data_IF_660173452633
#
_entry.id   IF_660173452633
#
_cell.length_a   1.000
_cell.length_b   1.000
_cell.length_c   1.000
_cell.angle_alpha   90.00
_cell.angle_beta   90.00
_cell.angle_gamma   90.00
#
_symmetry.space_group_name_H-M   'P 1'
#
loop_
_entity.id
_entity.type
_entity.pdbx_description
1 polymer ?
#
# COMPACT_ATOMS: atom_id res chain seq x y z
N UNK A 1 -26.45 22.20 -20.33
CA UNK A 1 -26.13 20.87 -20.01
C UNK A 1 -24.76 22.06 -19.56
N UNK A 2 -24.60 20.94 -18.50
CA UNK A 2 -23.15 21.49 -17.94
C UNK A 2 -22.11 20.30 -18.21
N UNK A 3 -21.13 20.82 -18.85
CA UNK A 3 -20.30 20.27 -19.69
C UNK A 3 -19.37 19.78 -18.16
N UNK A 4 -19.12 18.43 -17.73
CA UNK A 4 -18.23 18.43 -16.35
C UNK A 4 -16.65 17.98 -16.92
N UNK A 5 -15.99 18.61 -16.28
CA UNK A 5 -14.82 19.11 -16.37
C UNK A 5 -14.09 17.80 -16.17
N UNK A 6 -13.16 16.91 -16.89
CA UNK A 6 -12.90 15.83 -16.19
C UNK A 6 -11.26 16.10 -15.56
N UNK A 7 -12.25 16.44 -14.20
CA UNK A 7 -10.63 16.22 -13.21
C UNK A 7 -9.21 15.85 -13.85
N UNK A 8 -8.44 16.18 -14.18
CA UNK A 8 -6.96 15.37 -14.80
C UNK A 8 -6.48 15.13 -13.19
N UNK A 9 -6.34 13.38 -12.62
CA UNK A 9 -5.80 13.30 -11.47
C UNK A 9 -3.96 13.51 -11.62
N UNK A 10 -4.05 14.22 -10.63
CA UNK A 10 -2.51 15.00 -10.37
C UNK A 10 -1.41 13.53 -10.62
N UNK A 11 -0.48 13.89 -11.48
CA UNK A 11 0.77 12.59 -11.36
C UNK A 11 1.58 12.80 -10.23
N UNK A 12 1.29 11.47 -9.53
CA UNK A 12 1.86 11.28 -8.70
C UNK A 12 3.43 11.08 -8.79
N UNK A 13 4.28 12.10 -7.59
CA UNK A 13 5.58 12.28 -8.07
C UNK A 13 6.07 10.81 -7.89
N UNK A 14 7.30 10.33 -8.26
CA UNK A 14 7.84 9.39 -8.19
C UNK A 14 7.76 8.49 -6.43
N UNK A 15 8.11 9.86 -5.71
CA UNK A 15 8.63 9.23 -4.27
C UNK A 15 7.02 9.25 -3.59
N UNK A 16 6.09 9.96 -4.03
CA UNK A 16 4.44 9.94 -3.83
C UNK A 16 3.78 8.49 -4.18
N UNK A 17 4.15 8.05 -5.14
CA UNK A 17 4.14 6.54 -5.76
C UNK A 17 5.02 5.38 -5.59
N UNK A 18 5.41 5.77 -4.95
CA UNK A 18 7.13 4.75 -3.75
C UNK A 18 6.61 4.05 -2.34
N UNK A 19 5.94 5.80 -1.50
CA UNK A 19 5.05 5.00 -0.52
C UNK A 19 3.87 4.75 -0.45
N UNK A 20 3.42 4.64 -1.36
CA UNK A 20 1.91 4.47 -1.75
C UNK A 20 2.36 2.67 -1.98
N UNK A 21 3.31 2.60 -2.53
CA UNK A 21 3.85 0.93 -2.39
C UNK A 21 4.18 0.77 -1.14
N UNK A 22 5.27 1.22 -0.56
CA UNK A 22 5.65 0.68 0.85
C UNK A 22 4.38 0.07 1.41
N UNK A 23 2.91 1.04 1.56
CA UNK A 23 2.10 1.06 2.40
C UNK A 23 1.50 -0.03 2.14
N UNK A 24 1.01 -0.47 1.09
CA UNK A 24 0.31 -1.10 0.29
C UNK A 24 0.82 -2.95 0.71
N UNK A 25 2.71 -2.72 0.54
CA UNK A 25 3.21 -3.96 0.90
C UNK A 25 3.18 -4.08 2.61
N UNK A 26 3.70 -3.26 3.48
CA UNK A 26 3.29 -3.33 5.02
C UNK A 26 2.07 -4.06 5.81
N UNK A 27 1.37 -3.20 4.57
CA UNK A 27 -0.10 -3.38 5.53
C UNK A 27 -0.55 -4.79 4.63
N UNK A 28 -0.33 -4.96 3.95
CA UNK A 28 -0.83 -6.43 2.67
C UNK A 28 -0.41 -7.54 3.56
N UNK A 29 1.31 -7.91 3.45
CA UNK A 29 2.35 -8.80 3.77
C UNK A 29 2.38 -8.71 5.82
N UNK A 30 2.17 -7.60 6.56
CA UNK A 30 1.91 -7.51 7.95
C UNK A 30 0.73 -8.26 8.50
N UNK A 31 -0.34 -8.59 7.59
CA UNK A 31 -1.83 -9.02 7.88
C UNK A 31 -1.70 -10.42 6.96
N UNK A 32 -1.22 -10.85 6.35
CA UNK A 32 -1.30 -11.89 5.17
C UNK A 32 -0.71 -13.11 6.19
N UNK A 33 0.53 -13.34 6.62
CA UNK A 33 1.20 -13.78 8.03
C UNK A 33 0.29 -14.09 9.09
N UNK A 34 0.13 -13.35 9.45
CA UNK A 34 -1.20 -13.61 10.87
C UNK A 34 -2.27 -14.73 10.11
N UNK A 35 -2.90 -13.40 9.60
CA UNK A 35 -4.35 -14.49 8.78
C UNK A 35 -4.00 -16.18 8.40
N UNK A 36 -2.67 -16.21 7.39
CA UNK A 36 -2.51 -17.70 6.97
C UNK A 36 -2.01 -18.49 7.99
N UNK A 37 -1.58 -17.86 9.10
CA UNK A 37 -0.96 -18.71 10.20
C UNK A 37 -2.38 -19.09 10.52
N UNK A 38 -3.18 -18.50 11.22
CA UNK A 38 -4.62 -18.14 11.43
C UNK A 38 -5.84 -19.43 10.45
N UNK A 39 -5.13 -19.11 9.44
CA UNK A 39 -6.32 -19.65 8.48
C UNK A 39 -5.55 -20.48 7.33
N UNK A 40 -5.13 -21.74 7.66
CA UNK A 40 -3.77 -22.66 7.03
C UNK A 40 -4.72 -23.38 5.65
N UNK A 41 -5.82 -23.42 5.90
CA UNK A 41 -6.69 -24.22 4.49
C UNK A 41 -7.06 -23.40 3.85
N UNK A 42 -7.39 -22.04 4.20
CA UNK A 42 -8.37 -21.29 3.28
C UNK A 42 -7.87 -21.15 2.00
N UNK A 43 -8.88 -20.94 0.93
CA UNK A 43 -8.86 -20.89 -0.60
C UNK A 43 -8.09 -19.34 -0.81
N UNK A 44 -7.97 -19.19 -1.98
CA UNK A 44 -7.85 -17.80 -2.48
C UNK A 44 -8.87 -16.86 -2.38
N UNK A 45 -10.16 -17.43 -2.57
CA UNK A 45 -11.66 -16.30 -2.70
C UNK A 45 -11.73 -15.81 -0.83
N UNK A 46 -11.28 -16.83 -0.04
CA UNK A 46 -11.10 -16.18 1.36
C UNK A 46 -10.65 -15.07 1.84
N UNK A 47 -9.01 -15.33 1.09
CA UNK A 47 -8.13 -14.52 1.02
C UNK A 47 -8.93 -13.26 0.64
N UNK A 48 -9.26 -12.99 -0.40
CA UNK A 48 -9.43 -12.01 -0.99
C UNK A 48 -10.44 -11.01 -0.21
N UNK A 49 -11.65 -11.87 0.44
CA UNK A 49 -12.62 -11.46 0.92
C UNK A 49 -12.20 -10.78 2.46
N UNK A 50 -11.28 -11.48 3.16
CA UNK A 50 -10.43 -11.05 4.74
C UNK A 50 -9.78 -10.33 4.02
N UNK A 51 -9.37 -9.80 3.20
CA UNK A 51 -8.36 -8.67 2.65
C UNK A 51 -9.03 -7.39 2.42
N UNK A 52 -10.32 -7.70 1.91
CA UNK A 52 -11.26 -6.89 1.28
C UNK A 52 -11.89 -6.08 2.57
N UNK A 53 -12.01 -6.38 3.75
CA UNK A 53 -12.38 -5.85 5.26
C UNK A 53 -11.49 -5.34 5.70
N UNK A 54 -10.05 -6.37 6.09
CA UNK A 54 -9.09 -5.89 6.91
C UNK A 54 -8.33 -4.59 5.81
N UNK A 55 -8.18 -4.23 5.23
CA UNK A 55 -7.21 -3.68 3.69
C UNK A 55 -7.08 -2.17 4.71
N UNK A 56 -8.78 -1.29 4.48
CA UNK A 56 -9.00 -0.08 5.08
C UNK A 56 -8.31 -0.07 6.39
N UNK A 57 -7.93 -0.72 7.15
CA UNK A 57 -7.74 -0.54 8.77
C UNK A 57 -5.92 -0.72 8.45
N UNK A 58 -5.63 -1.89 7.75
CA UNK A 58 -4.46 -1.81 7.79
C UNK A 58 -3.53 -1.36 6.86
N UNK A 59 -4.28 -0.52 5.94
CA UNK A 59 -3.48 0.65 5.34
C UNK A 59 -3.03 1.89 6.20
N UNK A 60 -3.88 2.26 6.90
CA UNK A 60 -4.11 3.21 7.54
C UNK A 60 -2.92 3.00 8.74
N UNK A 61 -2.85 1.88 9.72
CA UNK A 61 -1.65 1.45 10.35
C UNK A 61 -0.58 1.56 9.94
N UNK A 62 -0.37 0.70 8.25
CA UNK A 62 0.80 0.94 7.64
C UNK A 62 1.37 2.43 7.42
N UNK A 63 0.27 3.41 7.03
CA UNK A 63 0.78 4.63 6.79
C UNK A 63 1.55 5.00 7.92
N UNK A 64 1.29 5.00 9.07
CA UNK A 64 1.97 5.23 10.63
C UNK A 64 3.09 4.38 10.60
N UNK A 65 3.41 3.51 10.46
CA UNK A 65 4.64 2.87 10.05
C UNK A 65 5.79 3.12 8.77
N UNK A 66 5.11 3.30 8.30
CA UNK A 66 6.03 4.50 7.02
C UNK A 66 6.40 5.60 7.43
N UNK A 67 5.93 6.30 7.89
CA UNK A 67 6.09 8.05 8.57
C UNK A 67 7.25 7.53 9.76
N UNK A 68 7.24 6.55 10.69
CA UNK A 68 8.10 6.38 11.27
C UNK A 68 9.35 5.75 10.73
N UNK A 69 9.53 5.16 10.03
CA UNK A 69 10.60 4.55 9.20
C UNK A 69 11.26 6.00 8.29
N UNK A 70 10.32 6.58 7.63
CA UNK A 70 10.96 7.59 7.17
C UNK A 70 11.26 8.63 8.09
N UNK A 71 10.89 8.76 9.23
CA UNK A 71 11.82 9.58 10.25
C UNK A 71 12.86 9.29 10.84
N UNK A 72 13.44 7.51 11.06
CA UNK A 72 13.84 7.36 11.53
C UNK A 72 15.31 6.69 10.46
N UNK A 73 15.16 7.28 8.95
CA UNK A 73 16.00 7.21 7.75
C UNK A 73 15.78 5.58 7.53
N UNK A 74 15.07 5.18 7.78
CA UNK A 74 14.63 3.52 7.55
C UNK A 74 14.07 3.24 6.24
N UNK A 75 13.39 4.38 5.49
CA UNK A 75 12.85 4.36 4.37
C UNK A 75 13.91 4.96 3.62
N UNK A 76 14.38 4.94 2.52
CA UNK A 76 14.97 6.36 1.39
C UNK A 76 13.46 5.66 0.35
N UNK A 77 13.08 6.96 0.14
CA UNK A 77 11.94 6.89 -0.93
C UNK A 77 12.66 7.19 -2.17
N UNK A 78 12.77 5.47 -3.13
CA UNK A 78 13.75 5.43 -4.49
C UNK A 78 13.77 7.03 -5.53
N UNK A 79 14.55 7.22 -5.62
CA UNK A 79 14.71 8.25 -6.39
C UNK A 79 13.98 7.75 -8.29
N UNK A 80 13.79 8.70 -8.53
CA UNK A 80 12.82 8.39 -10.06
C UNK A 80 13.76 7.44 -10.96
N UNK A 81 15.24 7.12 -10.59
CA UNK A 81 15.88 6.46 -11.71
C UNK A 81 15.58 5.10 -11.15
N UNK A 82 15.40 4.38 -9.74
CA UNK A 82 15.24 3.45 -9.23
C UNK A 82 13.80 2.61 -9.71
N UNK A 83 12.87 3.91 -9.88
CA UNK A 83 11.48 3.00 -10.56
C UNK A 83 11.66 2.53 -11.85
N UNK A 84 12.60 3.57 -12.55
CA UNK A 84 12.44 3.01 -13.97
C UNK A 84 13.28 1.85 -14.44
N UNK A 85 13.88 1.46 -13.51
CA UNK A 85 14.79 0.01 -13.80
C UNK A 85 14.22 -0.81 -13.16
N UNK A 86 13.16 -1.04 -12.98
CA UNK A 86 11.99 -2.23 -12.75
C UNK A 86 11.08 -2.71 -13.70
#
# INVERSE_FOLDING_TARGET
>A
MATKTKTEKPVLTPEAAARKKAVKLIGYHGWLTEWKRANPEADAEALKAAWAEAKGQRKRDARRVVKRLEKNGLLNTPTAEAIAAE
#
